data_IF_294772918621
#
_entry.id   IF_294772918621
#
_cell.length_a   1.000
_cell.length_b   1.000
_cell.length_c   1.000
_cell.angle_alpha   90.00
_cell.angle_beta   90.00
_cell.angle_gamma   90.00
#
_symmetry.space_group_name_H-M   'P 1'
#
loop_
_entity.id
_entity.type
_entity.pdbx_description
1 polymer ?
#
# COMPACT_ATOMS: atom_id res chain seq x y z
N UNK A 1 11.39 -0.49 -6.44
CA UNK A 1 10.89 0.91 -7.48
C UNK A 1 9.77 1.09 -7.28
N UNK A 2 9.39 1.99 -6.33
CA UNK A 2 7.93 2.56 -6.66
C UNK A 2 7.96 3.69 -7.61
N UNK A 3 6.90 3.58 -7.78
CA UNK A 3 6.12 5.05 -8.56
C UNK A 3 4.96 5.95 -8.18
N UNK A 4 5.39 6.87 -7.64
CA UNK A 4 4.60 8.00 -7.34
C UNK A 4 4.17 8.87 -8.06
N UNK A 5 2.37 8.91 -7.52
CA UNK A 5 1.60 10.01 -8.93
C UNK A 5 1.12 11.05 -7.80
N UNK A 6 1.46 12.13 -7.66
CA UNK A 6 0.03 13.37 -6.97
C UNK A 6 0.13 14.32 -8.03
N UNK A 7 -1.00 15.06 -7.07
CA UNK A 7 -1.59 15.90 -7.91
C UNK A 7 -3.03 16.56 -7.01
N UNK A 8 -3.65 17.42 -7.69
CA UNK A 8 -5.04 17.64 -6.72
C UNK A 8 -5.97 16.69 -6.71
N UNK A 9 -6.84 16.93 -5.89
CA UNK A 9 -8.24 16.24 -6.08
C UNK A 9 -8.84 15.97 -7.23
N UNK A 10 -9.60 14.88 -7.92
CA UNK A 10 -10.12 15.00 -8.99
C UNK A 10 -9.24 15.24 -10.25
N UNK A 11 -7.98 14.63 -10.19
CA UNK A 11 -7.08 14.57 -11.36
C UNK A 11 -7.16 13.11 -11.84
N UNK A 12 -7.62 11.65 -11.32
CA UNK A 12 -7.43 11.12 -11.55
C UNK A 12 -6.60 9.89 -11.34
N UNK A 13 -5.81 10.40 -10.13
CA UNK A 13 -4.56 9.72 -9.33
C UNK A 13 -5.17 7.90 -9.46
N UNK A 14 -6.33 8.00 -8.76
CA UNK A 14 -7.09 6.39 -8.36
C UNK A 14 -7.42 5.91 -9.33
N UNK A 15 -7.73 6.46 -10.62
CA UNK A 15 -7.70 6.05 -11.63
C UNK A 15 -6.75 5.53 -12.81
N UNK A 16 -5.90 6.37 -12.48
CA UNK A 16 -4.48 6.15 -13.51
C UNK A 16 -3.66 4.42 -12.75
N UNK A 17 -4.12 4.82 -11.28
CA UNK A 17 -3.28 3.70 -10.35
C UNK A 17 -4.09 2.28 -10.36
N UNK A 18 -5.09 2.19 -10.49
CA UNK A 18 -6.50 0.99 -11.21
C UNK A 18 -5.74 0.48 -12.74
N UNK A 19 -5.60 1.82 -13.67
CA UNK A 19 -5.84 1.62 -14.77
C UNK A 19 -4.61 0.92 -14.91
N UNK A 20 -3.15 1.25 -14.19
CA UNK A 20 -2.08 0.00 -14.42
C UNK A 20 -2.07 -1.12 -13.93
N UNK A 21 -2.62 -0.99 -12.23
CA UNK A 21 -3.29 -2.72 -12.23
C UNK A 21 -3.85 -3.60 -13.21
N UNK A 22 -4.85 -3.03 -13.78
CA UNK A 22 -5.50 -3.84 -14.35
C UNK A 22 -4.92 -4.02 -15.92
N UNK A 23 -3.57 -3.42 -16.70
CA UNK A 23 -3.16 -3.36 -17.71
C UNK A 23 -2.11 -4.76 -17.04
N UNK A 24 -1.58 -4.94 -16.01
CA UNK A 24 -0.72 -5.54 -15.48
C UNK A 24 -1.48 -7.13 -14.91
N UNK A 25 -2.63 -7.08 -14.81
CA UNK A 25 -3.76 -8.84 -14.82
C UNK A 25 -4.20 -8.77 -16.12
N UNK A 26 -3.92 -8.00 -16.81
CA UNK A 26 -4.30 -8.11 -18.59
C UNK A 26 -3.38 -9.31 -19.34
N UNK A 27 -1.73 -8.44 -19.11
CA UNK A 27 -0.86 -8.90 -19.40
C UNK A 27 -0.52 -9.80 -18.87
N UNK A 28 -0.40 -10.14 -17.52
CA UNK A 28 0.35 -10.89 -16.80
C UNK A 28 -0.69 -11.79 -15.45
N UNK A 29 -1.34 -12.35 -16.05
CA UNK A 29 -2.58 -12.75 -15.45
C UNK A 29 -2.45 -13.73 -14.04
N UNK A 30 -1.03 -14.36 -13.86
CA UNK A 30 -0.60 -14.75 -12.53
C UNK A 30 0.26 -14.02 -11.70
N UNK A 31 0.52 -12.76 -11.98
CA UNK A 31 0.82 -11.47 -11.05
C UNK A 31 -0.40 -11.27 -9.53
N UNK A 32 0.46 -11.26 -8.46
CA UNK A 32 -0.42 -10.68 -7.40
C UNK A 32 -0.68 -9.17 -7.22
N UNK A 33 -1.47 -8.64 -7.79
CA UNK A 33 -1.55 -7.17 -7.66
C UNK A 33 -2.34 -6.91 -6.77
N UNK A 34 -2.29 -6.62 -5.49
CA UNK A 34 -2.90 -5.96 -4.31
C UNK A 34 -3.07 -3.95 -4.27
N UNK A 35 -4.11 -4.00 -4.36
CA UNK A 35 -4.70 -2.19 -3.94
C UNK A 35 -5.37 -1.89 -2.48
N UNK A 36 -4.49 -1.54 -1.67
CA UNK A 36 -5.18 -1.01 -0.17
C UNK A 36 -5.29 0.73 -0.20
N UNK A 37 -5.40 0.76 0.80
CA UNK A 37 -5.78 2.64 1.09
C UNK A 37 -4.42 2.84 2.16
N UNK A 38 -3.96 3.71 2.48
CA UNK A 38 -3.08 4.22 3.41
C UNK A 38 -3.38 4.11 4.42
N UNK A 39 -4.73 4.23 4.84
CA UNK A 39 -5.36 3.90 6.41
C UNK A 39 -5.54 2.72 6.68
N UNK A 40 -5.98 1.45 5.44
CA UNK A 40 -5.77 0.18 5.96
C UNK A 40 -4.52 -0.46 6.10
N UNK A 41 -4.05 -0.26 5.25
CA UNK A 41 -2.45 -0.56 5.20
C UNK A 41 -2.04 -0.12 6.51
N UNK A 42 -2.30 1.19 7.11
CA UNK A 42 -1.95 1.07 8.45
C UNK A 42 -2.58 0.68 9.86
N UNK A 43 -3.71 0.26 9.51
CA UNK A 43 -4.29 -0.38 10.35
C UNK A 43 -4.01 -1.81 10.49
N UNK A 44 -3.77 -2.40 9.60
CA UNK A 44 -2.75 -3.91 9.66
C UNK A 44 -1.73 -4.00 10.09
N UNK A 45 -1.00 -2.47 9.70
CA UNK A 45 0.35 -2.86 10.28
C UNK A 45 0.39 -2.51 11.62
N UNK A 46 -0.46 -1.55 12.70
CA UNK A 46 -0.96 -1.52 13.99
C UNK A 46 -1.46 -2.48 14.58
N UNK A 47 -2.63 -3.31 14.14
CA UNK A 47 -3.06 -4.51 14.69
C UNK A 47 -1.77 -5.57 14.68
N UNK A 48 -0.69 -5.53 13.52
CA UNK A 48 0.18 -6.85 13.80
C UNK A 48 1.03 -6.19 14.55
N UNK A 49 1.12 -5.45 14.83
CA UNK A 49 2.46 -4.59 15.71
C UNK A 49 1.70 -4.76 16.98
N UNK A 50 0.75 -4.30 17.51
CA UNK A 50 0.48 -4.91 18.89
C UNK A 50 0.08 -6.48 19.45
N UNK A 51 -0.20 -7.04 18.22
CA UNK A 51 -0.06 -9.02 18.69
C UNK A 51 1.05 -9.48 18.55
N UNK A 52 2.57 -8.15 18.36
CA UNK A 52 3.56 -9.10 18.46
C UNK A 52 3.63 -10.21 17.14
N UNK A 53 2.75 -9.87 15.93
CA UNK A 53 2.81 -10.63 14.93
C UNK A 53 3.79 -9.80 13.46
N UNK A 54 4.36 -9.07 13.45
CA UNK A 54 5.02 -8.60 12.80
C UNK A 54 5.28 -9.02 11.59
N UNK A 55 5.72 -10.65 11.44
CA UNK A 55 6.08 -11.62 10.61
C UNK A 55 4.65 -12.10 10.20
N UNK A 56 3.61 -12.01 10.48
CA UNK A 56 2.38 -11.98 9.67
C UNK A 56 1.76 -10.93 8.89
N UNK A 57 2.28 -9.74 9.05
CA UNK A 57 2.27 -8.19 8.24
C UNK A 57 3.22 -8.59 7.21
N UNK A 58 4.66 -8.68 7.38
CA UNK A 58 5.58 -9.42 6.14
C UNK A 58 5.16 -10.15 5.54
N UNK A 59 4.48 -11.44 5.84
CA UNK A 59 4.22 -12.46 4.86
C UNK A 59 3.18 -12.02 4.24
N UNK A 60 1.95 -10.83 4.76
CA UNK A 60 1.25 -10.51 3.77
C UNK A 60 1.21 -9.52 2.72
N UNK A 61 2.37 -9.24 2.55
CA UNK A 61 2.87 -8.18 1.92
C UNK A 61 4.39 -8.74 0.86
N UNK A 62 4.67 -9.93 0.97
CA UNK A 62 5.87 -10.73 0.82
C UNK A 62 5.46 -11.32 -0.30
N UNK A 63 4.68 -11.55 -0.23
CA UNK A 63 3.59 -12.34 -1.57
C UNK A 63 2.70 -11.67 -2.64
N UNK A 64 2.98 -11.02 -2.94
CA UNK A 64 2.60 -9.74 -3.63
C UNK A 64 3.72 -9.26 -4.60
N UNK A 65 3.30 -9.39 -5.46
CA UNK A 65 4.20 -9.04 -7.12
C UNK A 65 4.09 -7.18 -7.07
N UNK A 66 2.75 -6.81 -6.87
CA UNK A 66 2.57 -5.50 -7.59
C UNK A 66 1.22 -4.53 -6.44
N UNK A 67 2.21 -3.83 -5.03
CA UNK A 67 1.40 -2.85 -4.30
C UNK A 67 1.11 -1.63 -4.43
N UNK A 68 0.00 -1.14 -4.81
CA UNK A 68 -0.40 -0.14 -4.81
C UNK A 68 -1.20 0.43 -3.38
N UNK A 69 -1.05 1.52 -3.34
CA UNK A 69 -1.55 2.54 -2.23
C UNK A 69 -2.05 3.58 -2.58
N UNK A 70 -3.17 3.95 -2.18
CA UNK A 70 -3.80 5.09 -2.68
C UNK A 70 -3.67 6.29 -1.37
N UNK A 71 -4.56 6.83 -1.41
CA UNK A 71 -4.76 8.53 -0.62
C UNK A 71 -3.59 8.78 0.26
N UNK A 72 -2.51 8.38 0.20
CA UNK A 72 -0.89 8.55 0.90
C UNK A 72 -0.64 9.65 1.62
N UNK A 73 -1.86 10.71 1.59
CA UNK A 73 -1.73 11.65 2.52
C UNK A 73 -2.41 11.80 3.81
N UNK A 74 -3.48 10.33 3.72
CA UNK A 74 -3.73 10.09 5.00
C UNK A 74 -2.55 9.30 6.04
N UNK A 75 -1.89 9.06 5.49
CA UNK A 75 -0.67 8.52 6.69
C UNK A 75 -0.05 9.42 7.47
N UNK A 76 -0.14 11.28 6.79
CA UNK A 76 0.30 12.23 7.73
C UNK A 76 -0.13 12.39 8.90
N UNK A 77 -1.50 11.59 9.27
CA UNK A 77 -2.50 11.49 10.55
C UNK A 77 -1.80 10.54 11.79
N UNK A 78 -1.05 10.25 11.73
CA UNK A 78 -0.06 9.43 12.97
C UNK A 78 1.19 9.35 12.74
N UNK A 79 1.64 10.23 13.13
CA UNK A 79 3.72 10.47 13.33
C UNK A 79 3.67 9.38 14.10
N UNK A 80 3.67 8.99 15.28
CA UNK A 80 3.77 7.73 15.97
C UNK A 80 4.13 6.41 14.84
N UNK A 81 3.26 6.15 14.52
CA UNK A 81 3.15 4.85 13.44
C UNK A 81 4.30 4.99 12.58
N UNK A 82 4.34 6.35 11.74
CA UNK A 82 4.94 6.30 10.48
C UNK A 82 6.75 6.15 10.99
N UNK A 83 7.16 7.12 11.95
CA UNK A 83 8.89 6.68 12.53
C UNK A 83 8.83 4.53 12.66
N UNK A 84 7.95 4.43 13.07
CA UNK A 84 7.79 2.57 12.96
C UNK A 84 8.04 1.79 12.01
N UNK A 85 6.84 2.55 10.93
CA UNK A 85 7.14 1.82 9.04
C UNK A 85 8.09 2.05 9.05
N UNK A 86 8.88 3.37 8.80
CA UNK A 86 10.18 3.88 8.34
C UNK A 86 11.48 2.99 8.97
N UNK A 87 11.68 2.50 10.08
CA UNK A 87 12.43 1.89 10.66
C UNK A 87 12.42 0.16 10.61
N UNK A 88 11.15 0.16 10.05
CA UNK A 88 10.89 -1.32 9.40
C UNK A 88 10.76 -1.78 7.94
N UNK A 89 11.25 -0.82 7.03
CA UNK A 89 11.36 -0.87 5.67
C UNK A 89 12.08 0.07 5.28
#
# INVERSE_FOLDING_TARGET
NPLFIYGPSGLGKTHLMHAIGNAIKENHPHMKVMSITSENFMNIFVETLQRNQGKLFRNTFRNIDVLMIDDIQFLESRESTKTELFNTF
#
